data_IF_951289829049
#
_entry.id   IF_951289829049
#
_cell.length_a   1.000
_cell.length_b   1.000
_cell.length_c   1.000
_cell.angle_alpha   90.00
_cell.angle_beta   90.00
_cell.angle_gamma   90.00
#
_symmetry.space_group_name_H-M   'P 1'
#
loop_
_entity.id
_entity.type
_entity.pdbx_description
1 polymer ?
#
# COMPACT_ATOMS: atom_id res chain seq x y z
N UNK A 1 10.46 -3.15 -24.59
CA UNK A 1 9.33 -3.56 -23.04
C UNK A 1 8.20 -3.78 -24.23
N UNK A 2 7.63 -4.58 -24.11
CA UNK A 2 6.10 -4.84 -25.11
C UNK A 2 5.12 -4.32 -24.53
N UNK A 3 4.21 -4.56 -24.96
CA UNK A 3 3.10 -3.58 -24.28
C UNK A 3 2.27 -4.26 -23.27
N UNK A 4 2.31 -6.10 -23.21
CA UNK A 4 1.69 -6.35 -22.18
C UNK A 4 2.73 -6.27 -20.84
N UNK A 5 3.81 -5.85 -21.23
CA UNK A 5 4.50 -6.03 -19.81
C UNK A 5 4.30 -4.61 -18.97
N UNK A 6 3.76 -3.30 -19.69
CA UNK A 6 2.91 -2.57 -19.13
C UNK A 6 2.02 -2.35 -18.29
N UNK A 7 1.35 -3.56 -18.75
CA UNK A 7 -0.34 -3.76 -18.20
C UNK A 7 0.38 -4.55 -16.94
N UNK A 8 1.01 -5.79 -17.39
CA UNK A 8 1.27 -6.71 -15.93
C UNK A 8 1.60 -5.79 -14.75
N UNK A 9 2.22 -4.86 -15.29
CA UNK A 9 2.95 -3.87 -13.87
C UNK A 9 1.86 -3.46 -13.11
N UNK A 10 1.18 -1.97 -14.43
CA UNK A 10 0.27 -1.33 -13.52
C UNK A 10 -1.12 -2.35 -12.51
N UNK A 11 -1.64 -3.49 -13.51
CA UNK A 11 -2.40 -4.31 -12.82
C UNK A 11 -1.75 -4.73 -10.95
N UNK A 12 -0.54 -5.18 -11.27
CA UNK A 12 0.39 -5.70 -9.99
C UNK A 12 0.11 -4.21 -8.90
N UNK A 13 0.39 -2.83 -9.52
CA UNK A 13 0.68 -1.87 -8.66
C UNK A 13 -1.24 -1.66 -7.95
N UNK A 14 -1.49 -1.56 -8.73
CA UNK A 14 -3.74 -1.27 -8.57
C UNK A 14 -4.00 -2.56 -7.85
N UNK A 15 -3.37 -3.70 -8.31
CA UNK A 15 -3.85 -5.28 -6.76
C UNK A 15 -2.77 -5.01 -5.60
N UNK A 16 -1.66 -4.27 -5.57
CA UNK A 16 -0.85 -3.65 -4.17
C UNK A 16 -1.78 -2.79 -3.27
N UNK A 17 -1.52 -1.84 -4.01
CA UNK A 17 -2.38 -0.59 -3.32
C UNK A 17 -3.84 -1.34 -2.67
N UNK A 18 -4.71 -1.53 -3.40
CA UNK A 18 -5.80 -2.15 -2.67
C UNK A 18 -5.95 -3.23 -1.53
N UNK A 19 -4.77 -4.33 -1.88
CA UNK A 19 -4.58 -5.08 -0.72
C UNK A 19 -3.75 -4.01 0.46
N UNK A 20 -3.02 -3.32 0.45
CA UNK A 20 -2.01 -2.42 1.27
C UNK A 20 -3.32 -1.66 1.77
N UNK A 21 -4.34 -0.94 1.15
CA UNK A 21 -5.67 -0.24 1.82
C UNK A 21 -6.67 -1.15 2.40
N UNK A 22 -6.63 -1.89 2.37
CA UNK A 22 -7.57 -2.80 2.60
C UNK A 22 -7.06 -3.76 4.19
N UNK A 23 -5.57 -4.03 3.92
CA UNK A 23 -4.84 -4.43 5.34
C UNK A 23 -5.06 -3.55 6.71
N UNK A 24 -4.39 -2.06 6.45
CA UNK A 24 -4.81 -0.91 7.24
C UNK A 24 -6.07 -0.84 7.82
N UNK A 25 -6.80 -1.35 6.88
CA UNK A 25 -8.50 -1.34 7.31
C UNK A 25 -8.81 -2.24 8.74
N UNK A 26 -7.44 -3.24 8.84
CA UNK A 26 -7.57 -4.26 10.50
C UNK A 26 -6.79 -3.84 11.12
N UNK A 27 -6.03 -2.23 11.04
CA UNK A 27 -4.98 -1.86 12.05
C UNK A 27 -6.35 -1.34 12.59
N UNK A 28 -6.25 -1.57 14.51
CA UNK A 28 -6.85 -1.04 15.61
C UNK A 28 -6.61 0.50 16.01
N UNK A 29 -6.67 1.18 15.20
CA UNK A 29 -6.24 2.78 15.59
C UNK A 29 -6.26 3.09 17.36
N UNK A 30 -7.47 2.93 17.22
CA UNK A 30 -7.97 3.29 19.13
C UNK A 30 -6.79 2.48 19.96
N UNK A 31 -5.85 1.05 19.77
CA UNK A 31 -5.35 0.39 20.61
C UNK A 31 -3.88 1.06 20.81
N UNK A 32 -3.46 1.77 19.08
CA UNK A 32 -2.24 1.64 18.60
C UNK A 32 -1.67 3.11 18.77
N UNK A 33 -2.73 3.98 18.84
CA UNK A 33 -2.27 5.35 19.39
C UNK A 33 -3.06 6.34 20.19
N UNK A 34 -2.37 7.45 20.46
CA UNK A 34 -2.43 8.00 21.50
C UNK A 34 -4.11 8.68 21.47
N UNK A 35 -4.89 8.36 22.43
CA UNK A 35 -6.24 8.99 22.50
C UNK A 35 -6.09 10.51 22.79
N UNK A 36 -7.32 11.25 21.61
CA UNK A 36 -6.72 12.91 21.18
C UNK A 36 -6.17 13.25 20.23
N UNK A 37 -5.31 12.67 19.39
CA UNK A 37 -4.25 12.63 18.10
C UNK A 37 -4.70 12.01 16.88
N UNK A 38 -6.74 12.10 16.78
CA UNK A 38 -7.01 11.59 15.63
C UNK A 38 -6.45 11.99 14.11
N UNK A 39 -6.04 13.31 14.25
CA UNK A 39 -6.01 13.97 12.95
C UNK A 39 -4.20 13.46 12.59
N UNK A 40 -3.37 13.14 13.71
CA UNK A 40 -2.04 12.40 13.56
C UNK A 40 -2.53 10.62 13.41
N UNK A 41 -2.93 10.26 13.77
CA UNK A 41 -3.63 8.70 13.17
C UNK A 41 -4.07 8.72 11.35
N UNK A 42 -4.78 9.82 11.05
CA UNK A 42 -5.37 10.06 9.94
C UNK A 42 -3.71 9.99 8.63
N UNK A 43 -3.00 10.87 8.75
CA UNK A 43 -2.01 11.44 8.39
C UNK A 43 -1.03 10.28 8.24
N UNK A 44 -0.53 9.50 9.18
CA UNK A 44 0.21 7.90 9.60
C UNK A 44 -0.73 6.91 8.89
N UNK A 45 -1.93 6.70 9.25
CA UNK A 45 -2.55 5.55 7.78
C UNK A 45 -2.52 5.79 6.55
N UNK A 46 -2.41 7.26 5.86
CA UNK A 46 -2.23 7.88 4.44
C UNK A 46 -0.91 7.62 4.30
N UNK A 47 0.21 8.00 5.44
CA UNK A 47 1.83 7.75 4.51
C UNK A 47 2.01 6.34 4.73
N UNK A 48 1.45 5.14 5.48
CA UNK A 48 1.60 4.15 5.48
C UNK A 48 0.81 3.01 4.28
N UNK A 49 -0.45 3.50 4.10
CA UNK A 49 -0.54 2.94 3.22
C UNK A 49 -0.14 3.08 1.39
N UNK A 50 0.44 4.34 1.53
CA UNK A 50 1.10 4.55 0.12
C UNK A 50 2.62 4.20 0.53
N UNK A 51 3.15 3.96 1.54
CA UNK A 51 4.28 3.30 1.93
C UNK A 51 4.18 2.14 1.35
N UNK A 52 3.28 1.49 2.33
CA UNK A 52 3.17 0.06 1.68
C UNK A 52 2.77 -0.86 0.47
N UNK A 53 2.07 0.16 -0.49
CA UNK A 53 1.37 0.08 -1.72
C UNK A 53 2.45 0.06 -2.48
N UNK A 54 3.49 1.18 -2.54
CA UNK A 54 4.37 1.02 -3.40
C UNK A 54 5.46 -0.16 -2.78
N UNK A 55 5.88 -0.34 -1.88
CA UNK A 55 7.03 -1.17 -1.28
C UNK A 55 6.38 -2.32 -2.13
N UNK A 56 5.16 -3.23 -1.89
CA UNK A 56 4.47 -4.43 -2.20
C UNK A 56 4.51 -4.14 -3.59
N UNK A 57 3.86 -2.83 -4.22
CA UNK A 57 3.97 -3.04 -5.91
C UNK A 57 5.79 -3.07 -6.26
N UNK A 58 6.72 -2.49 -6.06
CA UNK A 58 8.01 -2.75 -6.20
C UNK A 58 8.45 -4.20 -6.32
N UNK A 59 8.43 -4.60 -5.05
CA UNK A 59 8.55 -6.24 -4.35
C UNK A 59 7.79 -6.76 -5.64
N UNK A 60 6.74 -7.09 -6.19
CA UNK A 60 6.30 -8.01 -7.15
C UNK A 60 6.28 -7.47 -8.31
N UNK A 61 6.86 -6.12 -8.49
CA UNK A 61 7.75 -6.10 -9.95
C UNK A 61 9.27 -6.60 -10.22
N UNK A 62 9.45 -6.25 -9.21
CA UNK A 62 11.01 -7.02 -8.89
C UNK A 62 10.89 -8.57 -8.79
N UNK A 63 10.19 -9.11 -8.74
CA UNK A 63 10.32 -11.07 -8.89
C UNK A 63 9.56 -10.78 -10.43
N UNK A 64 8.51 -10.03 -10.97
CA UNK A 64 7.97 -10.62 -12.52
C UNK A 64 9.22 -9.83 -13.33
N UNK A 65 10.36 -9.26 -13.32
CA UNK A 65 10.71 -8.76 -13.78
C UNK A 65 12.49 -8.91 -14.18
N UNK A 66 12.81 -9.88 -13.12
CA UNK A 66 14.10 -10.06 -12.94
C UNK A 66 13.86 -11.72 -13.40
#
# INVERSE_FOLDING_TARGET
MSLSDFLVSALVYVACFGFAFWAMGALNYEKYLKQGHTAQAQVLYFMAAMALGYLCGSFLLAIVYR
#
